data_IF_725028105737
#
_entry.id   IF_725028105737
#
_cell.length_a   1.000
_cell.length_b   1.000
_cell.length_c   1.000
_cell.angle_alpha   90.00
_cell.angle_beta   90.00
_cell.angle_gamma   90.00
#
_symmetry.space_group_name_H-M   'P 1'
#
loop_
_entity.id
_entity.type
_entity.pdbx_description
1 polymer ?
#
# COMPACT_ATOMS: atom_id res chain seq x y z
N UNK A 1 14.03 14.97 0.76
CA UNK A 1 14.96 14.65 2.42
C UNK A 1 13.27 14.67 2.88
N UNK A 2 12.97 13.60 4.43
CA UNK A 2 11.81 13.56 4.68
C UNK A 2 11.62 14.39 6.00
N UNK A 3 12.48 15.11 6.13
CA UNK A 3 12.36 16.23 7.90
C UNK A 3 11.50 17.19 7.03
N UNK A 4 12.25 17.73 5.50
CA UNK A 4 11.21 19.06 4.83
C UNK A 4 10.15 18.61 4.63
N UNK A 5 9.40 17.32 3.80
CA UNK A 5 8.48 16.84 4.13
C UNK A 5 7.44 16.71 5.25
N UNK A 6 7.71 16.48 6.10
CA UNK A 6 7.16 16.47 7.51
C UNK A 6 6.47 18.23 7.72
N UNK A 7 7.68 18.84 7.61
CA UNK A 7 7.23 20.31 8.16
C UNK A 7 6.16 20.33 6.85
N UNK A 8 6.62 20.35 5.74
CA UNK A 8 5.01 21.19 5.29
C UNK A 8 3.72 20.04 5.32
N UNK A 9 4.09 18.96 5.65
CA UNK A 9 2.44 18.06 5.99
C UNK A 9 1.44 18.64 7.21
N UNK A 10 2.43 19.44 8.21
CA UNK A 10 1.75 19.41 9.02
C UNK A 10 0.67 20.93 8.95
N UNK A 11 1.03 21.68 7.84
CA UNK A 11 0.20 22.88 7.29
C UNK A 11 -1.19 22.31 7.20
N UNK A 12 -0.78 21.22 6.42
CA UNK A 12 -2.82 20.55 5.83
C UNK A 12 -3.11 19.92 7.28
N UNK A 13 -2.62 19.29 8.18
CA UNK A 13 -3.93 18.61 9.01
C UNK A 13 -5.20 19.25 9.11
N UNK A 14 -5.51 20.28 9.39
CA UNK A 14 -7.22 20.60 9.09
C UNK A 14 -7.76 21.14 8.25
N UNK A 15 -7.09 20.61 6.94
CA UNK A 15 -7.75 20.65 5.60
C UNK A 15 -8.51 19.22 5.28
N UNK A 16 -7.28 17.98 5.67
CA UNK A 16 -8.13 16.91 5.70
C UNK A 16 -9.61 16.38 6.30
N UNK A 17 -10.31 16.77 5.31
CA UNK A 17 -11.88 16.13 5.98
C UNK A 17 -12.28 14.38 5.14
N UNK A 18 -12.36 13.48 6.29
CA UNK A 18 -12.57 12.17 5.42
C UNK A 18 -14.29 12.38 4.52
N UNK A 19 -13.96 11.84 3.18
CA UNK A 19 -14.87 11.41 1.99
C UNK A 19 -15.27 10.17 2.12
N UNK A 20 -16.08 9.91 3.58
CA UNK A 20 -16.78 8.49 3.82
C UNK A 20 -17.78 8.96 3.11
N UNK A 21 -17.84 7.35 2.63
CA UNK A 21 -18.92 7.06 1.77
C UNK A 21 -20.19 5.84 2.52
N UNK A 22 -19.21 5.68 3.28
CA UNK A 22 -19.73 4.52 3.90
C UNK A 22 -20.12 4.16 5.35
N UNK A 23 -20.55 3.87 6.24
CA UNK A 23 -21.07 4.08 7.47
C UNK A 23 -20.06 3.40 8.46
N UNK A 24 -18.41 4.21 8.49
CA UNK A 24 -17.20 4.39 9.06
C UNK A 24 -16.76 5.41 10.12
N UNK A 25 -16.85 4.96 11.33
CA UNK A 25 -16.37 6.60 11.93
C UNK A 25 -15.61 7.21 11.71
N UNK A 26 -15.74 8.27 11.25
CA UNK A 26 -14.82 9.20 11.05
C UNK A 26 -13.74 9.47 12.27
N UNK A 27 -12.54 9.49 11.78
CA UNK A 27 -11.74 10.44 12.74
C UNK A 27 -11.63 11.45 12.90
N UNK A 28 -12.07 11.87 14.06
CA UNK A 28 -12.40 13.44 14.84
C UNK A 28 -10.99 14.35 14.23
N UNK A 29 -11.32 15.78 14.11
CA UNK A 29 -10.06 16.35 13.63
C UNK A 29 -9.00 16.54 13.98
N UNK A 30 -8.08 15.77 13.35
CA UNK A 30 -6.96 15.31 14.55
C UNK A 30 -5.89 16.66 15.09
N UNK A 31 -6.15 17.76 14.36
CA UNK A 31 -5.31 18.93 15.48
C UNK A 31 -5.47 18.60 16.75
N UNK A 32 -6.38 18.10 17.38
CA UNK A 32 -6.66 18.17 18.82
C UNK A 32 -6.70 17.04 19.58
N UNK A 33 -5.77 16.02 18.54
CA UNK A 33 -5.93 14.47 19.04
C UNK A 33 -3.91 14.72 19.14
N UNK A 34 -3.59 14.19 20.56
CA UNK A 34 -1.84 13.90 20.73
C UNK A 34 -1.96 13.03 20.11
N UNK A 35 -0.31 12.79 19.23
CA UNK A 35 -0.32 11.60 18.49
C UNK A 35 0.08 10.27 19.61
N UNK A 36 0.12 9.36 19.32
CA UNK A 36 -0.31 8.26 20.01
C UNK A 36 1.44 8.08 20.57
N UNK A 37 1.49 7.63 22.13
CA UNK A 37 2.65 7.35 22.48
C UNK A 37 3.49 5.99 21.82
N UNK A 38 4.14 6.16 21.64
CA UNK A 38 6.08 5.28 21.61
C UNK A 38 5.26 4.09 22.75
N UNK A 39 5.05 2.75 21.94
CA UNK A 39 4.71 1.57 22.68
C UNK A 39 5.64 0.27 22.51
N UNK A 40 7.00 0.31 22.61
CA UNK A 40 7.72 -0.81 22.77
C UNK A 40 7.18 -2.59 22.86
N UNK A 41 6.63 -2.55 23.27
CA UNK A 41 5.20 -3.66 24.03
C UNK A 41 4.94 -4.21 22.77
N UNK A 42 4.00 -3.29 22.29
CA UNK A 42 3.18 -3.24 21.08
C UNK A 42 3.54 -3.53 19.84
N UNK A 43 4.54 -2.90 19.61
CA UNK A 43 5.62 -2.63 18.26
C UNK A 43 6.06 -4.25 18.03
N UNK A 44 6.91 -4.42 19.35
CA UNK A 44 7.62 -6.35 19.17
C UNK A 44 6.41 -7.08 18.58
N UNK A 45 5.26 -7.30 19.46
CA UNK A 45 3.96 -8.18 19.02
C UNK A 45 3.40 -7.75 17.88
N UNK A 46 3.89 -6.38 17.33
CA UNK A 46 3.01 -6.31 16.00
C UNK A 46 4.46 -7.36 14.93
N UNK A 47 5.80 -7.18 15.40
CA UNK A 47 6.81 -7.68 14.58
C UNK A 47 6.69 -8.77 14.32
N UNK A 48 6.42 -9.75 15.67
CA UNK A 48 5.79 -11.29 15.81
C UNK A 48 4.88 -11.66 15.17
N UNK A 49 4.06 -11.07 15.20
CA UNK A 49 2.64 -11.29 14.24
C UNK A 49 2.94 -11.18 13.36
N UNK A 50 3.77 -10.35 12.49
CA UNK A 50 3.86 -10.18 11.40
C UNK A 50 5.07 -11.11 10.83
N UNK A 51 5.96 -11.98 11.39
CA UNK A 51 7.02 -12.72 11.45
C UNK A 51 6.51 -13.81 11.19
N UNK A 52 5.21 -14.33 11.77
CA UNK A 52 4.85 -15.49 12.01
C UNK A 52 4.02 -15.59 10.86
N UNK A 53 3.17 -14.86 10.29
CA UNK A 53 2.52 -14.33 9.12
C UNK A 53 3.09 -14.74 7.72
N UNK A 54 4.65 -14.05 7.54
CA UNK A 54 5.53 -14.71 6.97
C UNK A 54 6.12 -16.01 7.15
N UNK A 55 6.67 -16.67 8.21
CA UNK A 55 6.88 -18.03 8.04
C UNK A 55 5.32 -19.39 7.56
N UNK A 56 4.49 -18.57 7.64
CA UNK A 56 3.00 -19.46 7.35
C UNK A 56 2.36 -19.57 5.70
N UNK A 57 3.33 -18.37 5.05
CA UNK A 57 3.27 -17.70 3.64
C UNK A 57 3.35 -18.94 2.46
N UNK A 58 2.50 -20.04 2.34
CA UNK A 58 2.61 -21.14 1.33
C UNK A 58 3.00 -20.87 -0.26
N UNK A 59 3.41 -19.43 -0.04
CA UNK A 59 3.60 -18.85 -1.34
C UNK A 59 5.10 -18.43 -1.87
N UNK A 60 6.08 -19.34 -2.40
CA UNK A 60 7.58 -18.97 -2.31
C UNK A 60 8.12 -18.55 -4.18
N UNK A 61 6.98 -18.44 -4.87
CA UNK A 61 7.51 -18.20 -6.00
C UNK A 61 6.26 -17.75 -6.78
N UNK A 62 6.68 -16.98 -8.42
CA UNK A 62 6.06 -16.38 -8.98
C UNK A 62 4.64 -17.06 -9.33
N UNK A 63 5.36 -18.25 -10.02
CA UNK A 63 4.33 -19.11 -10.85
C UNK A 63 3.47 -19.65 -9.72
N UNK A 64 4.27 -19.80 -9.01
CA UNK A 64 2.92 -20.80 -7.47
C UNK A 64 1.75 -19.48 -7.34
N UNK A 65 2.22 -18.33 -7.30
CA UNK A 65 1.58 -16.96 -6.57
C UNK A 65 0.45 -16.66 -7.94
N UNK A 66 0.63 -16.79 -9.07
CA UNK A 66 -0.08 -16.51 -10.19
C UNK A 66 -1.29 -17.54 -10.62
N UNK A 67 -0.55 -18.80 -10.43
CA UNK A 67 -1.79 -20.03 -10.04
C UNK A 67 -3.00 -20.11 -9.08
N UNK A 68 -2.24 -19.57 -7.91
CA UNK A 68 -3.32 -18.85 -7.01
C UNK A 68 -4.43 -18.10 -7.25
N UNK A 69 -3.99 -16.89 -7.54
CA UNK A 69 -4.68 -16.15 -7.74
C UNK A 69 -5.95 -16.03 -8.88
N UNK A 70 -5.39 -17.38 -9.60
CA UNK A 70 -6.41 -17.39 -10.88
C UNK A 70 -7.70 -18.33 -10.49
N UNK A 71 -7.28 -19.55 -9.13
CA UNK A 71 -8.20 -20.10 -8.35
C UNK A 71 -9.26 -18.75 -7.52
N UNK A 72 -8.68 -17.96 -6.89
CA UNK A 72 -9.39 -16.92 -6.05
C UNK A 72 -10.22 -16.33 -7.12
N UNK A 73 -9.60 -15.96 -8.06
CA UNK A 73 -10.60 -14.89 -9.12
C UNK A 73 -12.25 -16.11 -9.50
N UNK A 74 -11.45 -16.85 -9.44
CA UNK A 74 -12.87 -17.91 -9.70
C UNK A 74 -13.68 -18.27 -8.65
N UNK A 75 -13.91 -17.45 -7.55
CA UNK A 75 -14.74 -16.99 -6.03
C UNK A 75 -15.54 -15.85 -6.75
N UNK A 76 -14.48 -14.78 -7.91
CA UNK A 76 -15.52 -13.73 -7.77
C UNK A 76 -16.80 -13.97 -9.17
N UNK A 77 -17.87 -13.09 -8.52
CA UNK A 77 -18.55 -12.93 -10.15
C UNK A 77 -17.75 -12.37 -11.44
N UNK A 78 -18.12 -12.82 -12.55
CA UNK A 78 -18.09 -12.01 -13.52
C UNK A 78 -17.79 -10.77 -13.57
N UNK A 79 -18.97 -10.02 -13.06
CA UNK A 79 -18.73 -8.57 -13.07
C UNK A 79 -17.45 -7.79 -12.14
N UNK A 80 -17.72 -8.64 -10.65
CA UNK A 80 -16.40 -8.36 -10.16
C UNK A 80 -15.31 -7.77 -10.14
N UNK A 81 -15.02 -9.74 -11.15
CA UNK A 81 -13.63 -9.69 -11.63
C UNK A 81 -13.52 -8.64 -12.82
N UNK A 82 -14.33 -8.32 -13.23
CA UNK A 82 -13.75 -7.51 -14.61
C UNK A 82 -13.78 -5.43 -13.79
N UNK A 83 -14.51 -5.85 -12.80
CA UNK A 83 -13.92 -4.82 -12.10
C UNK A 83 -12.95 -4.16 -11.44
N UNK A 84 -11.73 -5.19 -11.08
CA UNK A 84 -10.48 -5.56 -11.37
C UNK A 84 -9.92 -5.42 -11.88
N UNK A 85 -9.83 -6.35 -13.08
CA UNK A 85 -9.42 -6.09 -14.69
C UNK A 85 -8.94 -4.70 -14.71
N UNK A 86 -10.37 -3.97 -15.04
CA UNK A 86 -10.72 -2.80 -15.61
C UNK A 86 -9.05 -1.63 -14.56
N UNK A 87 -9.36 -2.32 -13.56
CA UNK A 87 -8.15 -1.43 -12.32
C UNK A 87 -6.46 -1.64 -13.49
N UNK A 88 -5.97 -2.46 -13.75
CA UNK A 88 -5.05 -2.68 -14.43
C UNK A 88 -4.95 -2.58 -15.97
N UNK A 89 -6.15 -2.60 -16.85
CA UNK A 89 -6.32 -2.05 -18.03
C UNK A 89 -6.37 -0.60 -18.32
N UNK A 90 -6.50 -0.06 -17.48
CA UNK A 90 -6.93 1.64 -17.36
C UNK A 90 -5.20 2.02 -16.78
N UNK A 91 -4.76 1.40 -16.16
CA UNK A 91 -3.02 1.91 -15.55
C UNK A 91 -2.48 2.29 -16.91
N UNK A 92 -1.55 2.57 -16.60
CA UNK A 92 -0.21 3.11 -17.55
C UNK A 92 0.39 1.85 -18.03
N UNK A 93 0.75 2.15 -19.33
CA UNK A 93 1.79 0.34 -19.06
C UNK A 93 3.12 0.89 -18.87
N UNK A 94 3.85 -0.18 -18.38
CA UNK A 94 5.45 -0.45 -17.63
C UNK A 94 5.91 -0.04 -18.90
N UNK A 95 6.81 1.27 -19.24
CA UNK A 95 7.61 1.75 -20.06
C UNK A 95 9.52 1.15 -19.48
N UNK A 96 9.89 0.76 -19.78
CA UNK A 96 11.39 0.82 -19.58
C UNK A 96 12.79 1.27 -20.22
N UNK A 97 13.49 1.95 -20.09
CA UNK A 97 14.88 2.69 -20.05
C UNK A 97 15.21 1.31 -21.15
N UNK A 98 15.93 1.64 -22.15
CA UNK A 98 16.59 0.81 -23.15
C UNK A 98 17.33 -0.42 -22.25
N UNK A 99 18.33 -0.16 -21.32
CA UNK A 99 18.95 -0.74 -20.75
C UNK A 99 18.56 -1.72 -19.76
N UNK A 100 17.32 -1.40 -19.44
CA UNK A 100 16.31 -2.50 -18.44
C UNK A 100 15.17 -3.14 -18.82
N UNK A 101 14.85 -4.23 -18.29
CA UNK A 101 13.48 -4.99 -18.85
C UNK A 101 12.77 -5.66 -17.11
N UNK A 102 11.53 -5.47 -17.26
CA UNK A 102 11.18 -6.68 -16.01
C UNK A 102 12.11 -7.67 -15.74
N UNK A 103 12.49 -8.50 -16.46
CA UNK A 103 13.46 -9.83 -15.99
C UNK A 103 14.13 -9.47 -15.32
N UNK A 104 15.01 -8.13 -15.90
CA UNK A 104 16.74 -7.94 -15.54
C UNK A 104 16.57 -7.18 -14.56
N UNK A 105 15.33 -6.23 -13.99
CA UNK A 105 15.42 -5.45 -12.73
C UNK A 105 14.90 -6.95 -11.61
N UNK A 106 13.97 -7.62 -11.92
CA UNK A 106 13.38 -8.51 -11.24
C UNK A 106 14.42 -9.49 -10.99
N UNK A 107 15.77 -10.09 -11.44
CA UNK A 107 16.80 -10.82 -11.14
C UNK A 107 17.92 -9.66 -10.16
N UNK A 108 17.77 -8.46 -9.86
CA UNK A 108 18.74 -7.86 -9.05
C UNK A 108 18.60 -8.40 -7.72
N UNK A 109 19.29 -8.40 -6.70
CA UNK A 109 19.17 -8.71 -5.64
C UNK A 109 18.74 -7.21 -5.12
N UNK A 110 17.85 -7.29 -3.68
CA UNK A 110 17.25 -6.33 -2.85
C UNK A 110 18.45 -5.66 -2.50
N UNK A 111 18.61 -4.11 -2.24
CA UNK A 111 19.25 -3.41 -2.17
C UNK A 111 20.65 -2.76 -2.85
N UNK A 112 20.33 -3.59 -4.06
CA UNK A 112 21.34 -3.24 -5.21
C UNK A 112 20.44 -2.93 -6.97
N UNK A 113 18.90 -3.11 -6.26
CA UNK A 113 18.18 -1.93 -8.02
C UNK A 113 18.18 -1.19 -7.70
N UNK A 114 18.66 -0.62 -9.26
CA UNK A 114 18.83 0.33 -9.58
C UNK A 114 17.80 2.01 -8.73
N UNK A 115 17.82 3.35 -9.19
CA UNK A 115 16.90 4.37 -8.75
C UNK A 115 15.85 4.17 -10.27
N UNK A 116 14.51 4.17 -9.74
CA UNK A 116 13.88 4.04 -10.87
C UNK A 116 13.79 5.30 -11.82
N UNK A 117 14.25 6.28 -11.61
CA UNK A 117 14.48 7.04 -12.51
C UNK A 117 15.35 6.86 -13.89
N UNK A 118 15.96 5.86 -13.34
CA UNK A 118 16.88 4.67 -14.58
C UNK A 118 16.68 3.99 -14.70
N UNK A 119 15.09 3.35 -14.77
CA UNK A 119 14.60 1.82 -14.91
C UNK A 119 13.67 2.13 -15.85
N UNK A 120 12.85 3.30 -15.74
CA UNK A 120 11.95 3.68 -16.44
C UNK A 120 11.93 5.09 -16.91
N UNK A 121 10.85 5.06 -18.31
CA UNK A 121 10.76 6.49 -19.05
C UNK A 121 10.43 7.32 -17.73
N UNK A 122 10.77 8.84 -18.55
CA UNK A 122 10.41 9.88 -17.50
C UNK A 122 8.57 9.98 -17.84
N UNK A 123 8.03 9.81 -18.99
CA UNK A 123 6.74 9.31 -19.21
C UNK A 123 6.01 8.40 -18.78
N UNK A 124 6.28 7.27 -18.34
CA UNK A 124 5.68 6.30 -17.50
C UNK A 124 5.86 6.93 -16.18
N UNK A 125 7.17 7.49 -15.62
CA UNK A 125 7.11 7.74 -14.38
C UNK A 125 6.26 8.76 -13.76
N UNK A 126 6.14 10.19 -15.02
CA UNK A 126 4.67 10.76 -14.89
C UNK A 126 3.51 10.47 -15.08
N UNK A 127 2.99 9.18 -15.63
CA UNK A 127 1.86 8.91 -15.86
C UNK A 127 1.42 7.96 -14.35
N UNK A 128 2.50 7.41 -13.87
CA UNK A 128 2.17 6.60 -12.53
C UNK A 128 2.06 7.66 -11.51
N UNK A 129 2.82 8.59 -11.16
CA UNK A 129 2.24 9.63 -10.28
C UNK A 129 0.82 9.93 -10.70
N UNK A 130 0.37 10.25 -11.73
CA UNK A 130 -1.17 11.21 -11.51
C UNK A 130 -1.61 9.80 -11.15
N UNK A 131 -1.74 8.79 -11.15
CA UNK A 131 -2.72 7.83 -10.88
C UNK A 131 -2.95 8.27 -9.33
N UNK A 132 -2.60 9.47 -8.73
CA UNK A 132 -2.63 9.26 -7.06
C UNK A 132 -3.42 10.96 -6.62
N UNK A 133 -3.40 11.77 -8.23
CA UNK A 133 -3.81 13.10 -7.90
C UNK A 133 -5.32 12.96 -7.32
N UNK A 134 -6.12 12.41 -6.89
CA UNK A 134 -6.96 12.45 -5.68
C UNK A 134 -7.14 11.41 -4.61
N UNK A 135 -5.90 11.41 -4.18
CA UNK A 135 -5.36 10.77 -3.10
C UNK A 135 -4.99 9.18 -3.14
N UNK A 136 -4.74 8.67 -2.21
CA UNK A 136 -4.32 7.18 -1.73
C UNK A 136 -4.59 6.47 -0.52
N UNK A 137 -4.85 4.84 -1.14
CA UNK A 137 -5.42 3.97 -0.11
C UNK A 137 -4.62 2.89 0.54
N UNK A 138 -3.91 2.91 1.82
CA UNK A 138 -3.18 1.91 2.22
C UNK A 138 -4.13 0.98 3.25
N UNK A 139 -4.36 -0.37 3.16
CA UNK A 139 -4.61 -1.45 3.66
C UNK A 139 -3.44 -2.19 5.12
N UNK A 140 -3.94 -1.74 5.70
CA UNK A 140 -2.91 -2.53 7.22
C UNK A 140 -4.05 -3.14 7.73
N UNK A 141 -3.53 -4.23 8.92
CA UNK A 141 -3.79 -5.02 10.04
C UNK A 141 -4.40 -3.65 11.15
N UNK A 142 -3.31 -3.07 11.79
CA UNK A 142 -3.53 -2.27 12.84
C UNK A 142 -4.13 -0.49 12.64
N UNK A 143 -4.97 -0.22 13.53
CA UNK A 143 -5.14 1.43 13.31
C UNK A 143 -3.45 1.77 14.00
N UNK A 144 -2.68 2.72 12.89
CA UNK A 144 -1.46 3.68 13.57
C UNK A 144 -1.08 3.80 15.02
N UNK A 145 -2.83 4.33 15.47
CA UNK A 145 -2.83 4.38 17.26
C UNK A 145 -2.22 3.01 17.97
N UNK A 146 -2.94 1.52 17.37
CA UNK A 146 -2.79 0.39 18.17
C UNK A 146 -1.72 0.00 17.64
N UNK A 147 -0.91 0.25 16.40
CA UNK A 147 0.32 -0.04 15.54
C UNK A 147 1.42 0.48 16.51
N UNK A 148 1.27 1.61 17.15
CA UNK A 148 2.65 2.30 17.81
C UNK A 148 3.34 2.33 17.23
N UNK A 149 3.88 2.81 15.99
CA UNK A 149 4.75 3.14 15.21
C UNK A 149 4.90 4.94 14.60
N UNK A 150 6.25 5.31 14.47
CA UNK A 150 6.35 6.48 14.39
C UNK A 150 5.14 7.24 14.67
N UNK A 151 5.23 7.58 16.39
CA UNK A 151 4.18 8.37 17.00
C UNK A 151 3.04 8.46 16.19
N UNK A 152 2.40 7.07 15.54
CA UNK A 152 0.93 7.27 14.72
C UNK A 152 1.05 7.16 13.49
N UNK A 153 2.42 7.49 12.80
CA UNK A 153 2.32 8.14 11.69
C UNK A 153 2.15 6.36 10.72
N UNK A 154 1.63 7.26 9.46
CA UNK A 154 1.22 5.49 8.76
C UNK A 154 2.92 5.31 7.69
N UNK A 155 3.51 4.62 7.86
CA UNK A 155 5.02 4.01 6.80
C UNK A 155 5.77 3.14 8.02
N UNK A 156 6.40 2.20 7.15
CA UNK A 156 7.40 2.03 7.96
C UNK A 156 8.17 1.94 8.72
N UNK A 157 8.66 1.53 9.97
CA UNK A 157 9.53 2.53 11.15
C UNK A 157 10.96 2.20 10.77
N UNK A 158 11.08 1.52 10.02
CA UNK A 158 12.53 1.18 9.41
C UNK A 158 13.19 2.29 8.38
N UNK A 159 12.38 2.58 7.41
CA UNK A 159 12.87 3.63 5.91
C UNK A 159 11.32 4.58 6.03
N UNK A 160 10.87 4.65 6.47
CA UNK A 160 9.43 5.49 6.56
C UNK A 160 9.03 5.86 5.48
N UNK A 161 8.67 4.73 4.98
CA UNK A 161 7.98 4.84 3.29
C UNK A 161 6.29 4.10 3.64
N UNK A 162 5.56 4.07 3.06
CA UNK A 162 4.33 3.41 2.78
C UNK A 162 3.94 2.82 1.46
N UNK A 163 3.39 1.86 1.33
CA UNK A 163 3.07 1.08 0.24
C UNK A 163 1.73 1.87 -0.02
N UNK A 164 1.20 2.21 -1.18
CA UNK A 164 -0.15 2.85 -1.22
C UNK A 164 -0.95 2.78 -2.70
N UNK A 165 -1.95 2.62 -2.85
CA UNK A 165 -2.80 2.60 -4.35
C UNK A 165 -3.59 4.01 -4.26
N UNK A 166 -3.95 4.35 -5.57
CA UNK A 166 -4.46 5.18 -5.86
C UNK A 166 -6.30 5.21 -5.01
N UNK A 167 -6.59 6.06 -4.95
CA UNK A 167 -7.92 5.91 -4.18
C UNK A 167 -9.21 5.34 -4.98
N UNK A 168 -9.16 5.45 -5.91
CA UNK A 168 -10.18 5.00 -6.82
C UNK A 168 -9.72 3.24 -6.90
N UNK A 169 -8.41 2.73 -7.00
CA UNK A 169 -8.50 1.38 -6.83
C UNK A 169 -8.58 0.77 -5.65
N UNK A 170 -8.16 1.70 -4.51
CA UNK A 170 -8.59 1.13 -3.17
C UNK A 170 -10.33 0.57 -3.03
N UNK A 171 -11.24 1.70 -3.35
CA UNK A 171 -12.40 1.93 -3.33
C UNK A 171 -13.01 0.87 -3.83
N UNK A 172 -12.40 0.71 -5.03
CA UNK A 172 -13.53 -0.58 -5.99
C UNK A 172 -12.72 -1.84 -5.03
N UNK A 173 -11.72 -2.05 -4.74
CA UNK A 173 -10.91 -3.18 -4.19
C UNK A 173 -11.74 -3.61 -2.65
N UNK A 174 -12.28 -2.26 -2.07
CA UNK A 174 -13.16 -2.50 -0.75
C UNK A 174 -14.66 -2.92 -1.19
N UNK A 175 -14.96 -2.83 -2.42
CA UNK A 175 -16.10 -3.14 -2.89
C UNK A 175 -16.27 -4.48 -3.29
N UNK A 176 -15.55 -5.06 -3.83
CA UNK A 176 -15.48 -6.55 -4.74
C UNK A 176 -15.12 -7.19 -3.57
N UNK A 177 -14.34 -6.50 -2.52
CA UNK A 177 -13.45 -7.64 -1.71
C UNK A 177 -14.32 -7.87 -0.49
N UNK A 178 -15.63 -7.12 0.12
CA UNK A 178 -16.06 -6.66 0.82
C UNK A 178 -14.77 -6.32 2.07
N UNK A 179 -13.97 -6.18 2.10
CA UNK A 179 -13.13 -5.65 3.49
C UNK A 179 -12.63 -7.49 3.47
N UNK A 180 -12.46 -8.43 3.11
CA UNK A 180 -11.97 -9.66 3.01
C UNK A 180 -10.55 -9.60 3.00
N UNK A 181 -10.23 -10.07 4.51
CA UNK A 181 -8.83 -10.02 4.60
C UNK A 181 -8.06 -10.60 3.90
N UNK A 182 -8.14 -11.97 3.76
CA UNK A 182 -6.87 -12.82 2.66
C UNK A 182 -7.16 -12.84 1.59
N UNK A 183 -8.28 -12.30 0.78
CA UNK A 183 -8.90 -12.00 -0.80
C UNK A 183 -7.62 -10.60 -0.82
N UNK A 184 -7.70 -9.71 -0.19
CA UNK A 184 -7.20 -8.56 -0.17
C UNK A 184 -5.53 -8.77 -0.16
N UNK A 185 -5.02 -9.13 0.63
CA UNK A 185 -3.70 -10.13 1.09
C UNK A 185 -3.16 -10.78 -0.91
N UNK A 186 -4.08 -11.75 -1.27
CA UNK A 186 -3.52 -12.60 -2.13
C UNK A 186 -3.46 -11.51 -3.36
N UNK A 187 -4.54 -10.16 -3.43
CA UNK A 187 -4.79 -9.40 -4.44
C UNK A 187 -3.31 -8.73 -4.58
N UNK A 188 -2.97 -7.73 -3.01
CA UNK A 188 -1.93 -7.01 -2.92
C UNK A 188 -0.95 -7.17 -2.65
N UNK A 189 -0.64 -8.57 -3.11
CA UNK A 189 0.99 -8.93 -2.46
C UNK A 189 1.57 -9.40 -1.50
N UNK A 190 0.71 -9.31 0.02
CA UNK A 190 1.09 -9.42 1.14
C UNK A 190 1.09 -10.90 1.53
N UNK A 191 1.73 -11.26 2.92
CA UNK A 191 1.96 -12.65 3.33
C UNK A 191 0.74 -13.47 3.75
N UNK A 192 -0.15 -14.13 3.62
CA UNK A 192 -1.40 -14.85 4.41
C UNK A 192 -1.19 -14.01 6.19
N UNK A 193 -2.17 -13.09 6.71
CA UNK A 193 -1.99 -13.13 7.73
C UNK A 193 -1.52 -11.42 8.13
N UNK A 194 -1.08 -10.76 7.01
CA UNK A 194 -0.41 -9.70 6.93
C UNK A 194 -2.08 -8.53 7.53
N UNK A 195 -3.11 -8.88 7.08
CA UNK A 195 -3.92 -8.11 6.97
C UNK A 195 -5.01 -8.38 8.68
N UNK A 196 -4.41 -9.60 8.92
CA UNK A 196 -5.15 -9.79 10.11
C UNK A 196 -6.42 -10.24 9.57
N UNK A 197 -7.79 -10.34 11.05
CA UNK A 197 -9.32 -10.50 10.78
C UNK A 197 -9.65 -9.03 10.58
N UNK A 198 -9.41 -7.68 10.87
CA UNK A 198 -10.17 -7.12 10.88
C UNK A 198 -9.31 -5.66 10.44
N UNK A 199 -9.63 -5.93 9.25
CA UNK A 199 -7.67 -4.80 8.26
C UNK A 199 -8.58 -3.48 8.55
N UNK A 200 -7.66 -2.37 8.08
CA UNK A 200 -8.23 -1.07 8.35
C UNK A 200 -7.72 -0.44 6.88
N UNK A 201 -8.35 0.39 6.12
CA UNK A 201 -8.21 1.63 5.06
C UNK A 201 -7.83 2.66 5.78
N UNK A 202 -6.39 3.25 5.65
CA UNK A 202 -5.94 4.44 5.79
C UNK A 202 -6.41 5.27 4.34
N UNK A 203 -6.89 6.07 4.68
CA UNK A 203 -7.35 6.84 3.44
C UNK A 203 -6.37 8.85 3.29
N UNK A 204 -5.61 8.69 2.10
CA UNK A 204 -4.89 10.04 2.20
C UNK A 204 -5.20 10.98 1.72
N UNK A 205 -5.42 11.72 1.86
CA UNK A 205 -6.01 13.01 1.13
C UNK A 205 -4.56 13.17 -0.19
N UNK A 206 -4.87 14.18 -1.05
CA UNK A 206 -3.59 14.37 -1.86
C UNK A 206 -2.70 15.11 -1.51
N UNK A 207 -3.10 16.00 -0.60
CA UNK A 207 -2.55 17.04 0.09
C UNK A 207 -1.47 16.55 0.65
N UNK A 208 -1.53 14.72 1.55
CA UNK A 208 -0.76 14.58 2.49
C UNK A 208 0.34 13.24 1.77
N UNK A 209 0.34 13.49 0.27
CA UNK A 209 1.00 12.46 -0.41
C UNK A 209 2.02 13.39 -0.85
N UNK A 210 3.01 12.84 -0.19
CA UNK A 210 4.58 13.43 -0.61
C UNK A 210 4.98 12.24 -0.69
N UNK A 211 5.94 13.07 -2.13
CA UNK A 211 7.10 11.52 -2.99
C UNK A 211 6.52 10.89 -3.69
N UNK A 212 5.21 10.89 -4.23
CA UNK A 212 4.84 9.31 -4.59
C UNK A 212 5.95 9.23 -5.62
N UNK A 213 6.02 7.72 -5.63
CA UNK A 213 6.93 7.01 -6.51
C UNK A 213 6.79 5.52 -7.24
N UNK A 214 7.33 4.97 -7.91
CA UNK A 214 7.43 3.61 -8.31
C UNK A 214 7.90 3.25 -7.32
N UNK A 215 7.87 2.14 -6.44
CA UNK A 215 8.46 1.15 -6.08
C UNK A 215 9.71 0.34 -6.49
N UNK A 216 10.87 1.32 -6.04
CA UNK A 216 12.38 0.60 -6.38
C UNK A 216 12.73 -1.28 -6.06
N UNK A 217 12.12 -1.72 -5.26
CA UNK A 217 12.11 -3.26 -5.10
C UNK A 217 13.30 -2.91 -3.72
N UNK A 218 14.04 -1.96 -3.64
CA UNK A 218 14.66 -1.81 -2.28
C UNK A 218 13.98 -1.62 -0.62
N UNK A 219 13.17 -0.85 -0.87
CA UNK A 219 12.04 -0.94 -0.01
C UNK A 219 12.07 -1.74 1.52
N UNK A 220 12.43 -1.77 2.54
CA UNK A 220 12.58 -2.93 3.56
C UNK A 220 11.07 -3.52 3.18
N UNK A 221 9.88 -3.20 2.86
CA UNK A 221 8.65 -3.72 2.73
C UNK A 221 8.40 -4.62 1.62
N UNK A 222 9.07 -4.98 0.55
CA UNK A 222 9.80 -5.44 -0.61
C UNK A 222 10.39 -6.39 -0.32
N UNK A 223 9.32 -7.44 -0.02
CA UNK A 223 9.40 -9.02 0.06
C UNK A 223 9.40 -9.68 -1.50
N UNK A 224 10.60 -10.64 -1.08
CA UNK A 224 11.58 -11.77 -2.56
C UNK A 224 9.81 -12.33 -2.85
N UNK A 225 9.69 -12.21 -3.92
CA UNK A 225 8.70 -13.46 -4.37
C UNK A 225 6.84 -12.51 -3.88
N UNK A 226 6.98 -11.70 -3.34
CA UNK A 226 6.13 -10.95 -3.14
C UNK A 226 5.82 -9.21 -3.70
N UNK A 227 7.24 -9.12 -4.77
CA UNK A 227 7.45 -7.84 -5.20
C UNK A 227 7.77 -8.17 -6.46
N UNK A 228 7.42 -7.15 -7.30
CA UNK A 228 7.63 -6.85 -8.95
C UNK A 228 7.73 -5.62 -9.08
N UNK A 229 8.99 -5.74 -10.27
CA UNK A 229 8.99 -4.31 -11.14
C UNK A 229 7.91 -3.53 -11.47
N UNK A 230 7.80 -2.63 -11.77
CA UNK A 230 6.97 -1.46 -12.52
C UNK A 230 6.09 -0.67 -11.63
N UNK A 231 5.63 -1.11 -10.12
CA UNK A 231 4.97 0.28 -9.92
C UNK A 231 3.39 -0.41 -9.62
N UNK A 232 2.94 -1.82 -9.55
CA UNK A 232 1.69 -2.59 -9.60
C UNK A 232 2.56 -3.64 -8.68
N UNK A 233 1.17 -4.50 -7.75
CA UNK A 233 0.72 -5.23 -7.26
C UNK A 233 1.30 -6.87 -7.84
N UNK A 234 1.78 -7.36 -7.01
CA UNK A 234 2.21 -9.23 -7.64
C UNK A 234 1.14 -9.96 -6.33
N UNK A 235 0.71 -11.02 -7.52
CA UNK A 235 0.17 -11.17 -8.47
C UNK A 235 -0.97 -9.98 -9.17
N UNK A 236 -1.68 -9.48 -8.37
CA UNK A 236 -3.29 -8.62 -8.75
C UNK A 236 -2.70 -7.80 -9.11
N UNK A 237 -1.34 -7.10 -10.04
CA UNK A 237 -1.77 -6.02 -10.81
C UNK A 237 -1.74 -5.03 -10.41
N UNK A 238 -2.27 -4.69 -9.17
CA UNK A 238 -3.11 -3.25 -9.01
C UNK A 238 -1.94 -2.28 -8.78
N UNK A 239 -2.17 -1.16 -9.27
CA UNK A 239 -1.38 0.29 -9.18
C UNK A 239 -0.64 0.22 -7.45
N UNK A 240 0.36 0.25 -7.75
CA UNK A 240 0.95 0.96 -6.35
C UNK A 240 2.46 2.00 -6.49
N UNK A 241 2.14 2.57 -5.35
CA UNK A 241 3.26 3.70 -5.27
C UNK A 241 4.16 3.77 -3.68
N UNK A 242 4.89 3.75 -3.63
CA UNK A 242 6.03 4.63 -2.02
C UNK A 242 5.28 5.88 -2.40
N UNK A 243 4.97 6.25 -0.87
CA UNK A 243 5.31 7.66 -0.86
C UNK A 243 5.91 7.61 0.77
N UNK A 244 6.36 9.22 1.42
CA UNK A 244 6.67 9.14 2.32
C UNK A 244 5.67 8.75 3.51
N UNK A 245 6.17 8.70 4.58
CA UNK A 245 5.53 8.57 5.79
C UNK A 245 4.37 9.66 5.66
N UNK A 246 3.12 8.97 6.19
CA UNK A 246 2.26 10.16 6.62
C UNK A 246 1.92 10.77 8.52
N UNK A 247 1.94 11.86 8.75
CA UNK A 247 2.11 11.51 9.76
C UNK A 247 0.85 12.00 10.13
N UNK A 248 0.65 11.38 12.00
CA UNK A 248 -0.82 11.58 12.53
C UNK A 248 -1.67 12.55 12.04
N UNK A 249 -2.64 13.02 11.98
CA UNK A 249 -3.41 13.92 12.04
C UNK A 249 -3.54 14.22 10.52
N UNK A 250 -2.85 13.30 9.66
CA UNK A 250 -3.29 13.66 7.87
C UNK A 250 -3.69 12.90 7.38
N UNK A 251 -4.11 11.82 7.66
CA UNK A 251 -5.11 10.76 7.25
C UNK A 251 -6.25 10.62 8.19
N UNK A 252 -7.21 9.61 7.69
CA UNK A 252 -8.45 9.07 7.92
C UNK A 252 -8.40 7.87 7.73
N UNK A 253 -8.93 7.18 9.05
CA UNK A 253 -8.83 5.81 9.12
C UNK A 253 -10.41 5.33 8.91
N UNK A 254 -10.89 4.13 7.71
CA UNK A 254 -11.68 3.37 8.15
C UNK A 254 -11.66 1.56 8.38
N UNK A 255 -12.51 1.22 8.91
CA UNK A 255 -12.25 -0.09 9.43
C UNK A 255 -13.09 -0.97 8.35
N UNK A 256 -12.89 -2.28 8.52
CA UNK A 256 -12.75 -2.98 7.11
C UNK A 256 -13.01 -4.47 7.81
N UNK A 257 -14.38 -5.06 7.68
CA UNK A 257 -14.61 -6.35 8.27
C UNK A 257 -14.85 -6.20 9.49
N UNK A 258 -15.52 -7.14 10.14
CA UNK A 258 -15.62 -7.27 11.66
C UNK A 258 -17.44 -6.36 11.71
N UNK A 259 -18.28 -7.08 12.48
CA UNK A 259 -19.10 -6.25 13.17
C UNK A 259 -18.49 -5.19 14.43
#
# INVERSE_FOLDING_TARGET
DLSTIKGEAVDHVGTVKPKVELDVPEVKDVHDVEAPKYNKEQILKNIEESKLARESSGFKDFATRERYLEKVFNKLTPEERELIFNISKNAPKVEYQPDYSFDSVLSMSKNNRPNVEYVYTPEYIKAHRQQFENGAIKFQKFTPEEGGYNNGAVGNEKDHVAFVMPKESGETLIKVTKGDPELLEDILGLHRGDLGSSPVAIEIPPESIKNPRIPSGNEKSAFEGFWKPGGQTFPGNMPEAVIDEVPWGEFTIRKLGGD
#
